data_IF_961159506348
#
_entry.id   IF_961159506348
#
_cell.length_a   1.000
_cell.length_b   1.000
_cell.length_c   1.000
_cell.angle_alpha   90.00
_cell.angle_beta   90.00
_cell.angle_gamma   90.00
#
_symmetry.space_group_name_H-M   'P 1'
#
loop_
_entity.id
_entity.type
_entity.pdbx_description
1 polymer ?
#
# COMPACT_ATOMS: atom_id res chain seq x y z
N UNK A 1 -6.40 -10.75 4.06
CA UNK A 1 -7.13 -10.18 2.92
C UNK A 1 -6.28 -8.58 3.32
N UNK A 2 -5.26 -8.08 3.07
CA UNK A 2 -4.32 -7.17 2.80
C UNK A 2 -2.79 -7.19 2.33
N UNK A 3 -2.39 -6.32 1.83
CA UNK A 3 -1.27 -5.77 0.83
C UNK A 3 -1.21 -5.74 -0.46
N UNK A 4 -2.21 -6.03 -1.25
CA UNK A 4 -2.08 -5.90 -2.68
C UNK A 4 -2.00 -4.35 -3.25
N UNK A 5 -3.18 -3.43 -2.83
CA UNK A 5 -3.31 -2.26 -2.86
C UNK A 5 -2.50 -1.02 -2.27
N UNK A 6 -1.87 -1.51 -1.03
CA UNK A 6 -0.81 -0.49 -0.67
C UNK A 6 0.53 -0.36 -1.70
N UNK A 7 1.06 -1.55 -1.63
CA UNK A 7 2.16 -1.55 -2.49
C UNK A 7 2.36 -0.85 -3.63
N UNK A 8 0.86 -0.94 -4.63
CA UNK A 8 0.93 -0.20 -6.31
C UNK A 8 0.42 1.09 -5.90
N UNK A 9 0.39 1.61 -4.59
CA UNK A 9 0.23 2.85 -4.69
C UNK A 9 0.84 3.92 -4.62
N UNK A 10 2.12 3.52 -3.65
CA UNK A 10 2.89 4.55 -2.76
C UNK A 10 4.08 4.62 -3.60
N UNK A 11 4.72 3.35 -3.99
CA UNK A 11 5.89 3.68 -4.93
C UNK A 11 5.54 3.95 -6.17
N UNK A 12 4.79 3.90 -6.64
CA UNK A 12 4.69 4.60 -8.41
C UNK A 12 3.77 5.89 -8.34
N UNK A 13 3.68 6.51 -6.58
CA UNK A 13 2.81 8.15 -7.11
C UNK A 13 4.32 8.81 -6.74
N UNK A 14 5.16 8.19 -5.87
CA UNK A 14 6.24 8.35 -5.68
C UNK A 14 7.76 9.19 -6.61
N UNK A 15 7.69 8.01 -7.31
CA UNK A 15 8.52 7.80 -8.92
C UNK A 15 8.14 8.18 -10.09
N UNK A 16 6.73 8.85 -10.36
CA UNK A 16 6.43 9.05 -11.32
C UNK A 16 6.15 10.65 -11.56
N UNK A 17 6.60 10.93 -12.75
CA UNK A 17 6.88 12.71 -13.51
C UNK A 17 5.69 13.51 -12.94
N UNK A 18 5.14 13.23 -12.83
CA UNK A 18 4.15 13.93 -12.47
C UNK A 18 4.15 14.39 -10.80
N UNK A 19 4.36 13.67 -9.76
CA UNK A 19 4.93 13.88 -8.28
C UNK A 19 6.29 14.33 -8.53
N UNK A 20 6.85 14.44 -9.47
CA UNK A 20 8.21 15.31 -9.45
C UNK A 20 7.50 16.58 -9.87
N UNK A 21 7.18 17.21 -10.76
CA UNK A 21 6.78 18.67 -10.79
C UNK A 21 5.66 18.92 -9.94
N UNK A 22 4.94 18.15 -9.21
CA UNK A 22 4.21 18.67 -7.81
C UNK A 22 5.17 19.56 -6.91
N UNK A 23 6.05 18.60 -6.63
CA UNK A 23 7.10 18.91 -5.41
C UNK A 23 8.29 19.99 -6.03
N UNK A 24 8.32 19.95 -7.60
CA UNK A 24 9.09 21.27 -7.62
C UNK A 24 8.81 22.71 -7.66
N UNK A 25 7.27 22.94 -8.07
CA UNK A 25 6.50 23.23 -8.93
C UNK A 25 5.49 23.78 -7.83
N UNK A 26 5.23 23.30 -6.45
CA UNK A 26 4.60 23.30 -5.88
C UNK A 26 3.25 23.87 -6.11
N UNK A 27 2.50 23.73 -7.13
CA UNK A 27 1.34 24.07 -7.83
C UNK A 27 0.58 23.72 -7.32
N UNK A 28 -0.69 24.48 -7.40
CA UNK A 28 -1.79 24.76 -6.55
C UNK A 28 -3.11 23.72 -7.66
N UNK A 29 -2.75 23.74 -8.44
CA UNK A 29 -3.58 22.82 -9.09
C UNK A 29 -3.24 21.53 -8.99
N UNK A 30 -2.35 20.74 -8.19
CA UNK A 30 -2.14 19.59 -8.38
C UNK A 30 -2.96 18.94 -6.87
N UNK A 31 -3.70 19.85 -5.86
CA UNK A 31 -4.47 19.55 -4.96
C UNK A 31 -5.05 18.41 -5.36
N UNK A 32 -5.05 17.10 -4.32
CA UNK A 32 -5.65 16.04 -4.23
C UNK A 32 -5.11 14.69 -5.55
N UNK A 33 -4.66 15.52 -6.45
CA UNK A 33 -3.85 14.35 -7.26
C UNK A 33 -3.12 12.93 -6.78
N UNK A 34 -2.31 13.23 -5.82
CA UNK A 34 -1.61 12.34 -4.86
C UNK A 34 -2.74 10.76 -4.41
N UNK A 35 -3.67 11.57 -4.06
CA UNK A 35 -5.09 10.96 -3.48
C UNK A 35 -5.46 9.89 -4.18
N UNK A 36 -6.09 11.13 -5.83
CA UNK A 36 -6.59 10.43 -6.81
C UNK A 36 -6.07 9.19 -7.63
N UNK A 37 -4.68 9.30 -7.47
CA UNK A 37 -3.51 8.56 -8.06
C UNK A 37 -3.85 7.17 -7.26
N UNK A 38 -3.89 6.88 -5.81
CA UNK A 38 -3.70 6.02 -4.70
C UNK A 38 -5.01 4.92 -4.33
N UNK A 39 -6.25 6.22 -5.00
CA UNK A 39 -7.57 5.42 -4.77
C UNK A 39 -7.90 5.02 -6.22
N UNK A 40 -7.23 5.31 -7.26
CA UNK A 40 -7.70 4.57 -8.91
C UNK A 40 -7.15 3.54 -8.79
N UNK A 41 -5.75 3.47 -8.31
CA UNK A 41 -5.26 2.54 -8.69
C UNK A 41 -5.57 1.21 -7.76
N UNK A 42 -5.86 1.02 -6.93
CA UNK A 42 -6.42 0.08 -6.17
C UNK A 42 -7.93 -0.16 -6.67
N UNK A 43 -8.48 0.97 -7.08
CA UNK A 43 -9.54 0.40 -7.95
C UNK A 43 -9.95 -0.73 -8.81
N UNK A 44 -8.62 -0.19 -9.92
CA UNK A 44 -8.49 -0.54 -11.30
C UNK A 44 -7.37 -1.80 -10.77
N UNK A 45 -6.72 -2.36 -9.95
CA UNK A 45 -5.88 -3.41 -9.62
C UNK A 45 -7.28 -4.10 -8.94
N UNK A 46 -8.43 -4.28 -8.20
CA UNK A 46 -9.25 -4.99 -8.09
C UNK A 46 -10.33 -5.59 -9.11
N UNK A 47 -10.46 -4.18 -9.72
CA UNK A 47 -11.71 -4.30 -10.85
C UNK A 47 -10.83 -4.90 -12.33
N UNK A 48 -9.77 -5.19 -12.37
CA UNK A 48 -8.89 -5.54 -13.83
C UNK A 48 -8.80 -7.11 -12.70
N UNK A 49 -8.69 -7.24 -11.69
CA UNK A 49 -8.09 -8.72 -11.36
C UNK A 49 -6.63 -8.61 -11.20
N UNK A 50 -5.83 -7.77 -11.97
CA UNK A 50 -3.89 -7.58 -11.95
C UNK A 50 -3.74 -6.69 -10.64
N UNK A 51 -2.44 -7.06 -10.06
CA UNK A 51 -1.72 -6.55 -9.33
C UNK A 51 -0.12 -6.26 -10.05
N UNK A 52 -0.35 -5.09 -10.45
CA UNK A 52 0.98 -4.70 -11.31
C UNK A 52 1.30 -3.37 -11.02
N UNK A 53 2.79 -2.62 -10.92
CA UNK A 53 3.12 -1.51 -10.72
C UNK A 53 2.91 -0.44 -12.24
N UNK A 54 2.52 -1.25 -13.09
CA UNK A 54 1.62 -0.40 -14.52
C UNK A 54 0.51 0.04 -14.38
N UNK A 55 -0.02 -0.44 -13.27
CA UNK A 55 -1.56 0.55 -13.34
C UNK A 55 -1.05 1.49 -12.50
N UNK A 56 -0.40 1.26 -11.61
CA UNK A 56 0.23 2.92 -10.98
C UNK A 56 0.77 3.97 -11.94
N UNK A 57 1.63 3.42 -12.86
CA UNK A 57 1.78 4.14 -14.13
C UNK A 57 1.51 4.82 -15.13
N UNK A 58 0.37 4.02 -15.49
CA UNK A 58 -0.91 4.35 -16.47
C UNK A 58 -1.87 5.38 -15.70
N UNK A 59 -1.92 5.55 -14.09
CA UNK A 59 -3.06 6.36 -13.46
C UNK A 59 -2.09 7.61 -13.60
N UNK A 60 -0.82 7.13 -12.97
CA UNK A 60 0.26 8.94 -13.18
C UNK A 60 0.37 9.05 -14.38
N UNK A 61 0.50 8.64 -15.65
CA UNK A 61 1.13 9.19 -17.11
C UNK A 61 -0.60 10.18 -17.44
N UNK A 62 -1.51 9.46 -17.17
CA UNK A 62 -3.23 10.16 -17.00
C UNK A 62 -3.40 11.72 -16.46
N UNK A 63 -2.95 11.27 -15.04
CA UNK A 63 -2.28 12.36 -13.98
C UNK A 63 -1.91 13.52 -14.83
N UNK A 64 -0.78 12.71 -15.40
CA UNK A 64 0.40 13.95 -15.69
C UNK A 64 0.32 14.73 -17.03
N UNK A 65 -0.63 13.64 -17.81
CA UNK A 65 -1.10 14.65 -19.03
C UNK A 65 -2.51 15.00 -18.55
N UNK A 66 -3.15 15.17 -18.10
CA UNK A 66 -4.66 16.06 -17.34
C UNK A 66 -4.37 16.95 -16.66
N UNK A 67 -3.07 17.16 -15.94
CA UNK A 67 -2.58 18.22 -14.81
C UNK A 67 -1.39 18.98 -15.52
N UNK A 68 -0.29 18.47 -16.15
CA UNK A 68 1.01 19.11 -16.47
C UNK A 68 0.52 19.36 -17.86
N UNK A 69 -0.04 18.62 -18.67
CA UNK A 69 0.26 18.92 -20.27
C UNK A 69 -1.01 19.68 -20.78
N UNK A 70 -2.31 19.44 -19.65
CA UNK A 70 -3.75 20.11 -20.22
C UNK A 70 -3.94 21.82 -19.14
N UNK A 71 -3.04 21.61 -17.92
CA UNK A 71 -3.35 22.66 -16.94
C UNK A 71 -4.47 22.57 -16.18
N UNK A 72 -5.22 20.96 -16.45
CA UNK A 72 -6.30 21.12 -15.68
C UNK A 72 -6.20 20.57 -14.23
N UNK A 73 -7.71 20.64 -13.29
CA UNK A 73 -7.86 20.71 -11.85
C UNK A 73 -8.59 19.66 -11.21
N UNK A 74 -8.28 19.25 -10.02
CA UNK A 74 -9.48 18.47 -9.72
C UNK A 74 -10.93 18.83 -9.96
N UNK A 75 -11.56 20.20 -9.66
CA UNK A 75 -12.63 20.57 -10.66
C UNK A 75 -13.12 20.31 -11.79
N UNK A 76 -12.07 20.37 -12.50
CA UNK A 76 -12.32 19.93 -13.75
C UNK A 76 -13.21 18.52 -14.00
N UNK A 77 -11.92 17.86 -13.61
CA UNK A 77 -12.74 16.47 -13.53
C UNK A 77 -13.97 16.24 -13.11
N UNK A 78 -14.06 17.01 -11.70
CA UNK A 78 -15.84 17.00 -11.41
C UNK A 78 -16.38 17.38 -12.24
N UNK A 79 -16.29 18.72 -12.98
CA UNK A 79 -17.55 19.49 -14.02
C UNK A 79 -17.40 18.29 -15.35
N UNK A 80 -16.20 17.33 -15.36
CA UNK A 80 -16.35 16.64 -16.87
C UNK A 80 -15.74 15.79 -16.39
N UNK A 81 -16.09 14.66 -15.82
CA UNK A 81 -15.52 13.18 -15.40
C UNK A 81 -15.31 12.14 -16.78
N UNK A 82 -16.13 12.15 -17.48
CA UNK A 82 -16.09 11.43 -19.24
C UNK A 82 -14.80 12.16 -19.55
N UNK A 83 -14.23 12.97 -19.94
CA UNK A 83 -12.99 13.72 -20.18
C UNK A 83 -11.73 12.82 -19.50
N UNK A 84 -11.59 12.83 -18.13
CA UNK A 84 -10.79 12.16 -17.73
C UNK A 84 -10.75 10.75 -17.37
N UNK A 85 -12.00 10.49 -17.51
CA UNK A 85 -11.99 8.69 -17.46
C UNK A 85 -11.28 7.85 -18.84
N UNK A 86 -11.80 8.58 -20.07
CA UNK A 86 -11.42 8.39 -21.10
C UNK A 86 -9.68 8.29 -21.15
N UNK A 87 -9.20 9.46 -20.83
CA UNK A 87 -7.39 9.66 -20.47
C UNK A 87 -6.83 8.42 -19.95
N UNK A 88 -7.97 7.99 -18.62
CA UNK A 88 -6.89 6.92 -17.81
C UNK A 88 -7.06 5.84 -18.50
N UNK A 89 -8.54 5.26 -18.95
CA UNK A 89 -8.80 3.92 -20.16
C UNK A 89 -7.79 4.09 -20.90
N UNK A 90 -7.68 5.04 -22.07
CA UNK A 90 -6.55 5.29 -23.03
C UNK A 90 -4.99 4.65 -22.97
N UNK A 91 -4.43 5.36 -21.34
CA UNK A 91 -3.17 5.34 -20.77
C UNK A 91 -3.43 3.40 -20.51
N UNK A 92 -3.97 2.89 -19.40
CA UNK A 92 -4.31 1.61 -18.92
C UNK A 92 -4.53 0.68 -20.50
N UNK A 93 -4.93 1.06 -21.38
CA UNK A 93 -4.79 0.52 -23.15
C UNK A 93 -3.49 0.21 -23.86
N UNK A 94 -2.40 1.97 -23.45
CA UNK A 94 -1.27 1.88 -24.38
C UNK A 94 -0.22 0.50 -23.29
N UNK A 95 -0.47 0.52 -22.14
CA UNK A 95 0.12 -0.47 -20.93
C UNK A 95 -0.48 -2.04 -21.18
N UNK A 96 -1.01 -2.17 -22.09
CA UNK A 96 -1.64 -3.74 -22.04
C UNK A 96 -2.32 -4.33 -20.80
N UNK A 97 -2.92 -3.59 -20.35
CA UNK A 97 -3.57 -3.63 -19.09
C UNK A 97 -4.75 -3.93 -19.23
N UNK A 98 -5.62 -3.58 -19.76
CA UNK A 98 -6.93 -3.79 -20.53
C UNK A 98 -7.16 -3.15 -22.14
N UNK A 99 -8.24 -4.30 -22.37
CA UNK A 99 -8.50 -4.16 -23.66
C UNK A 99 -9.72 -3.36 -23.85
N UNK A 100 -10.09 -3.64 -25.54
CA UNK A 100 -11.66 -2.74 -25.44
C UNK A 100 -12.58 -3.47 -25.22
N UNK A 101 -12.81 -4.78 -24.93
CA UNK A 101 -13.59 -5.23 -24.17
C UNK A 101 -14.27 -4.90 -22.93
N UNK A 102 -12.93 -4.55 -22.25
CA UNK A 102 -13.16 -4.01 -20.84
C UNK A 102 -13.12 -2.47 -20.43
N UNK A 103 -13.18 -1.76 -21.60
CA UNK A 103 -12.45 -0.12 -21.51
C UNK A 103 -14.02 0.11 -21.15
N UNK A 104 -15.27 -0.07 -21.66
CA UNK A 104 -16.43 0.31 -21.28
C UNK A 104 -16.67 0.13 -19.64
N UNK A 105 -16.58 -1.38 -18.95
CA UNK A 105 -17.08 -1.33 -17.80
C UNK A 105 -15.47 -0.99 -16.83
N UNK A 106 -14.36 -0.56 -17.35
CA UNK A 106 -13.13 0.38 -16.71
C UNK A 106 -14.07 1.66 -16.66
N UNK A 107 -14.17 2.33 -17.38
CA UNK A 107 -14.63 3.68 -17.40
C UNK A 107 -15.99 3.94 -16.75
N UNK A 108 -16.69 3.47 -16.65
CA UNK A 108 -17.53 3.29 -15.40
C UNK A 108 -17.38 2.83 -14.28
N UNK A 109 -16.32 2.13 -14.06
CA UNK A 109 -16.15 2.19 -12.50
C UNK A 109 -15.18 3.55 -11.95
N UNK A 110 -13.99 3.92 -13.22
CA UNK A 110 -13.53 5.32 -12.79
C UNK A 110 -14.67 6.39 -12.79
N UNK A 111 -15.84 6.35 -13.28
CA UNK A 111 -17.00 7.42 -13.34
C UNK A 111 -17.73 7.00 -11.64
N UNK A 112 -18.03 6.00 -11.38
CA UNK A 112 -18.59 5.58 -10.67
C UNK A 112 -18.14 6.57 -8.74
N UNK A 113 -16.26 6.02 -8.95
CA UNK A 113 -15.66 6.03 -7.68
C UNK A 113 -15.31 7.43 -7.59
N UNK A 114 -15.35 8.11 -8.87
CA UNK A 114 -14.78 9.66 -9.07
C UNK A 114 -15.62 10.88 -8.03
N UNK A 115 -16.99 10.29 -7.99
CA UNK A 115 -18.04 11.48 -6.60
C UNK A 115 -17.07 11.39 -5.26
N UNK A 116 -17.21 10.19 -4.47
CA UNK A 116 -16.83 10.10 -3.36
C UNK A 116 -15.24 10.55 -3.28
N UNK A 117 -14.49 9.97 -4.50
CA UNK A 117 -13.10 10.84 -3.86
C UNK A 117 -12.92 12.08 -3.83
N UNK A 118 -14.04 12.76 -4.73
CA UNK A 118 -13.64 14.46 -5.19
C UNK A 118 -13.88 14.91 -3.77
N UNK A 119 -14.71 14.37 -3.05
CA UNK A 119 -15.80 14.94 -1.49
C UNK A 119 -14.21 14.35 -0.77
N UNK A 120 -13.74 13.50 -0.45
CA UNK A 120 -12.35 12.94 0.17
C UNK A 120 -11.00 14.03 -0.05
N UNK A 121 -11.13 14.30 -1.13
CA UNK A 121 -10.02 15.25 -1.35
C UNK A 121 -10.23 16.33 -0.72
N UNK A 122 -11.44 17.22 -1.23
CA UNK A 122 -11.83 18.36 -0.77
C UNK A 122 -12.15 18.87 0.40
N UNK A 123 -12.09 18.02 1.60
CA UNK A 123 -12.32 17.58 3.03
C UNK A 123 -10.69 17.56 3.81
N UNK A 124 -10.19 16.41 2.74
CA UNK A 124 -8.60 16.48 3.23
C UNK A 124 -7.66 17.78 2.75
N UNK A 125 -7.56 18.65 1.71
CA UNK A 125 -7.72 19.29 1.02
C UNK A 125 -8.15 20.45 0.60
N UNK A 126 -8.72 21.40 1.53
CA UNK A 126 -9.33 22.48 1.43
C UNK A 126 -8.99 23.40 0.07
N UNK A 127 -9.77 23.96 -0.77
CA UNK A 127 -9.57 25.00 -1.31
C UNK A 127 -8.97 26.15 -0.99
N UNK A 128 -9.11 26.78 0.28
CA UNK A 128 -8.26 27.58 1.08
C UNK A 128 -7.04 27.46 1.30
N UNK A 129 -6.35 26.25 0.81
CA UNK A 129 -5.15 25.72 0.85
C UNK A 129 -4.47 25.76 2.18
N UNK A 130 -5.12 25.96 3.62
CA UNK A 130 -4.85 26.11 4.79
C UNK A 130 -3.71 25.35 5.22
N UNK A 131 -2.72 25.93 4.93
CA UNK A 131 -1.31 25.46 6.21
C UNK A 131 -1.64 24.06 7.09
N UNK A 132 -2.76 24.30 8.11
CA UNK A 132 -3.01 23.37 9.06
C UNK A 132 -3.41 22.07 8.02
N UNK A 133 -4.46 22.36 7.42
CA UNK A 133 -4.51 20.71 6.57
C UNK A 133 -3.57 20.42 5.98
N UNK A 134 -2.58 21.18 5.31
CA UNK A 134 -1.00 20.61 4.94
C UNK A 134 -0.68 19.64 5.78
N UNK A 135 -0.27 20.25 6.79
CA UNK A 135 0.56 19.67 8.01
C UNK A 135 -0.14 18.56 8.64
N UNK A 136 -1.48 18.66 8.80
CA UNK A 136 -2.36 17.58 9.06
C UNK A 136 -2.14 16.01 7.95
N UNK A 137 -2.11 16.54 7.05
CA UNK A 137 -1.65 15.05 5.99
C UNK A 137 -0.49 15.37 5.88
N UNK A 138 0.74 15.79 5.53
CA UNK A 138 1.62 15.30 5.92
C UNK A 138 2.35 14.98 7.29
N UNK A 139 1.24 14.98 8.14
CA UNK A 139 1.51 14.19 9.66
C UNK A 139 0.88 13.01 9.15
N UNK A 140 -0.12 13.07 9.11
CA UNK A 140 -1.02 11.72 8.68
C UNK A 140 -0.51 10.32 7.93
N UNK A 141 0.08 11.17 6.67
CA UNK A 141 0.89 10.32 5.36
C UNK A 141 2.14 10.18 5.54
N UNK A 142 2.66 10.87 7.24
CA UNK A 142 4.32 10.41 7.43
C UNK A 142 4.35 9.22 8.03
N UNK A 143 5.45 8.31 7.41
CA UNK A 143 5.70 7.09 7.76
C UNK A 143 5.76 6.61 9.23
N UNK A 144 5.80 7.77 10.03
CA UNK A 144 5.65 7.74 11.49
C UNK A 144 4.39 7.78 12.35
N UNK A 145 3.50 7.87 11.33
CA UNK A 145 2.33 7.95 12.07
C UNK A 145 1.62 7.00 11.99
N UNK A 146 0.90 6.12 12.87
CA UNK A 146 0.62 4.64 13.35
C UNK A 146 -1.04 5.06 12.96
N UNK A 147 -1.68 5.81 12.82
CA UNK A 147 -3.07 5.63 12.57
C UNK A 147 -3.07 7.30 12.01
N UNK A 148 -3.48 6.98 10.38
CA UNK A 148 -3.84 8.72 9.89
C UNK A 148 -5.06 9.20 10.30
N UNK A 149 -5.99 8.16 10.08
CA UNK A 149 -7.51 8.78 10.35
C UNK A 149 -7.35 9.49 11.77
N UNK A 150 -6.67 8.56 12.95
CA UNK A 150 -6.57 9.53 13.84
C UNK A 150 -6.13 10.57 14.12
N UNK A 151 -4.72 11.00 13.71
CA UNK A 151 -4.28 12.29 13.32
C UNK A 151 -4.85 13.50 12.52
N UNK A 152 -5.45 13.34 11.43
CA UNK A 152 -6.75 13.86 10.56
C UNK A 152 -7.87 14.19 11.49
N UNK A 153 -8.44 13.40 12.16
CA UNK A 153 -9.26 13.53 13.32
C UNK A 153 -8.87 14.51 14.09
N UNK A 154 -7.46 14.53 14.79
CA UNK A 154 -7.28 15.28 16.07
C UNK A 154 -6.35 16.63 14.98
N UNK A 155 -6.70 16.74 14.04
CA UNK A 155 -6.67 18.03 13.24
C UNK A 155 -7.87 18.45 12.98
N UNK A 156 -8.97 18.25 13.32
CA UNK A 156 -10.21 18.51 13.10
C UNK A 156 -10.98 18.04 11.73
N UNK A 157 -9.86 17.42 10.79
CA UNK A 157 -10.49 16.69 9.65
C UNK A 157 -11.20 15.32 10.09
N UNK A 158 -12.43 15.03 9.91
CA UNK A 158 -12.96 13.88 10.25
C UNK A 158 -13.31 13.39 8.68
N UNK A 159 -12.90 12.26 7.74
CA UNK A 159 -12.86 11.76 6.93
C UNK A 159 -13.41 10.74 6.83
N UNK A 160 -13.91 10.59 8.00
CA UNK A 160 -14.01 8.72 8.10
C UNK A 160 -15.53 8.32 7.49
N UNK A 161 -16.61 8.73 7.14
CA UNK A 161 -17.50 9.20 6.60
C UNK A 161 -17.05 8.88 4.76
N UNK A 162 -16.42 9.81 4.42
CA UNK A 162 -15.84 9.62 2.56
C UNK A 162 -15.05 8.69 2.84
N UNK A 163 -14.22 8.34 3.50
CA UNK A 163 -13.24 7.04 3.53
C UNK A 163 -14.54 5.66 3.54
N UNK A 164 -15.03 6.10 3.81
CA UNK A 164 -16.58 4.71 4.36
C UNK A 164 -17.56 4.10 2.99
N UNK A 165 -17.49 5.74 2.45
CA UNK A 165 -18.08 5.81 0.94
C UNK A 165 -17.45 5.59 -0.10
N UNK A 166 -15.97 5.88 -0.36
CA UNK A 166 -14.96 5.39 -1.01
C UNK A 166 -14.91 3.79 -0.98
N UNK A 167 -14.75 3.50 0.04
CA UNK A 167 -14.90 1.69 0.27
C UNK A 167 -16.16 0.94 -0.09
N UNK A 168 -17.36 1.73 -0.01
CA UNK A 168 -18.58 1.17 -0.37
C UNK A 168 -18.54 1.19 -1.70
N UNK A 169 -18.29 2.07 -2.57
CA UNK A 169 -18.17 2.22 -3.72
C UNK A 169 -17.02 1.54 -4.64
N UNK A 170 -15.92 0.73 -4.51
CA UNK A 170 -15.33 0.19 -4.85
C UNK A 170 -15.30 -1.15 -4.66
N UNK A 171 -16.25 -1.52 -3.12
CA UNK A 171 -17.16 -2.85 -3.37
C UNK A 171 -17.67 -3.03 -4.25
N UNK A 172 -19.18 -2.48 -4.11
CA UNK A 172 -19.97 -2.63 -5.34
C UNK A 172 -18.94 -2.80 -6.76
N UNK A 173 -18.56 -2.15 -7.60
CA UNK A 173 -17.68 -1.97 -8.30
C UNK A 173 -17.58 -3.39 -8.57
N UNK A 174 -16.32 -4.16 -7.71
CA UNK A 174 -16.11 -5.16 -7.57
C UNK A 174 -16.95 -6.54 -6.87
N UNK A 175 -17.69 -6.28 -6.95
CA UNK A 175 -18.73 -7.27 -6.90
C UNK A 175 -18.28 -7.86 -5.13
N UNK A 176 -17.54 -7.17 -4.60
CA UNK A 176 -17.24 -7.19 -3.21
C UNK A 176 -18.25 -7.22 -2.24
N UNK A 177 -19.42 -7.65 -1.81
CA UNK A 177 -20.54 -7.46 -0.61
C UNK A 177 -19.95 -6.29 0.35
N UNK A 178 -20.92 -4.95 0.52
CA UNK A 178 -20.23 -4.04 1.26
C UNK A 178 -20.50 -4.63 2.73
N UNK A 179 -20.08 -4.16 3.55
CA UNK A 179 -20.01 -4.65 5.43
C UNK A 179 -20.74 -3.42 5.52
N UNK A 180 -22.61 -3.70 5.63
CA UNK A 180 -23.25 -3.07 5.89
C UNK A 180 -23.54 -2.99 7.55
N UNK A 181 -22.80 -1.81 8.29
CA UNK A 181 -23.14 -1.73 9.79
C UNK A 181 -24.15 -1.49 10.22
N UNK A 182 -25.47 -1.38 9.99
CA UNK A 182 -26.73 -1.31 10.73
C UNK A 182 -27.66 -2.61 10.86
N UNK A 183 -27.34 -3.41 11.80
CA UNK A 183 -28.30 -3.95 12.42
C UNK A 183 -27.60 -4.60 13.91
N UNK A 184 -27.94 -4.04 15.13
CA UNK A 184 -27.56 -4.30 16.55
C UNK A 184 -28.53 -5.46 17.14
N UNK A 185 -28.26 -7.01 17.23
CA UNK A 185 -28.63 -7.15 18.57
C UNK A 185 -27.39 -8.08 18.80
N UNK A 186 -26.58 -8.25 19.95
CA UNK A 186 -26.34 -8.96 21.24
C UNK A 186 -25.85 -10.46 21.28
N UNK A 187 -24.99 -10.96 21.57
CA UNK A 187 -24.06 -10.55 22.69
C UNK A 187 -22.29 -11.06 23.00
N UNK A 188 -21.43 -10.74 23.13
CA UNK A 188 -20.83 -10.46 24.00
C UNK A 188 -19.38 -9.97 24.12
N UNK A 189 -19.27 -9.64 25.63
CA UNK A 189 -17.62 -8.48 25.49
C UNK A 189 -16.35 -9.38 25.31
N UNK A 190 -15.55 -8.61 24.55
CA UNK A 190 -14.17 -8.76 25.07
C UNK A 190 -13.10 -7.84 24.47
N UNK A 191 -13.05 -6.19 24.95
CA UNK A 191 -11.85 -5.77 25.07
C UNK A 191 -10.37 -6.54 24.81
N UNK A 192 -9.51 -5.66 24.12
CA UNK A 192 -8.99 -3.84 24.09
C UNK A 192 -7.84 -4.04 23.15
N UNK A 193 -7.73 -3.13 22.55
CA UNK A 193 -6.19 -2.24 22.66
C UNK A 193 -4.92 -3.32 22.45
N UNK A 194 -3.89 -3.02 21.40
CA UNK A 194 -3.20 -1.96 20.74
C UNK A 194 -2.39 -2.37 20.19
N UNK A 195 -1.98 -1.89 19.19
CA UNK A 195 -1.13 -0.97 18.22
C UNK A 195 0.23 -1.69 18.71
N UNK A 196 0.99 -1.66 17.87
CA UNK A 196 2.47 -1.13 17.40
C UNK A 196 3.49 -1.71 17.06
N UNK A 197 4.17 -2.29 16.25
CA UNK A 197 4.74 -0.93 15.14
C UNK A 197 6.06 -1.50 14.47
N UNK A 198 6.59 -0.38 13.48
CA UNK A 198 7.94 -0.66 13.09
C UNK A 198 8.33 -1.48 12.03
N UNK A 199 8.50 -1.03 10.94
CA UNK A 199 9.09 -0.18 10.15
C UNK A 199 10.70 -0.47 10.00
N UNK A 200 11.29 -0.60 9.16
CA UNK A 200 12.40 0.05 8.23
C UNK A 200 12.78 -0.36 7.20
N UNK A 201 12.64 0.01 6.50
CA UNK A 201 13.80 -0.11 4.76
C UNK A 201 14.87 0.42 5.26
N UNK A 202 16.10 0.18 4.37
CA UNK A 202 16.15 0.21 3.15
C UNK A 202 16.69 -0.66 2.00
N UNK A 203 16.94 0.09 1.14
CA UNK A 203 17.92 -0.25 -0.22
C UNK A 203 18.35 -1.68 -1.09
N UNK A 204 17.67 -1.30 -2.27
CA UNK A 204 18.78 -2.12 -3.12
C UNK A 204 20.33 -2.16 -3.60
N UNK A 205 21.05 -2.40 -2.77
CA UNK A 205 22.55 -2.82 -3.14
C UNK A 205 22.07 -4.71 -3.26
N UNK A 206 22.88 -5.04 -4.66
CA UNK A 206 22.65 -6.22 -4.55
C UNK A 206 23.88 -6.88 -3.18
N UNK A 207 23.21 -6.74 -2.23
CA UNK A 207 23.33 -7.24 -1.11
C UNK A 207 23.98 -9.50 -1.55
N UNK A 208 24.65 -9.40 -1.45
CA UNK A 208 25.43 -10.48 -1.63
C UNK A 208 25.52 -10.99 -0.23
N UNK A 209 24.15 -11.73 -0.20
CA UNK A 209 22.63 -12.04 0.61
C UNK A 209 24.41 -13.09 1.97
N UNK A 210 25.00 -12.71 3.18
CA UNK A 210 25.91 -14.36 3.14
C UNK A 210 25.48 -15.59 2.85
N UNK A 211 25.38 -16.43 2.39
CA UNK A 211 25.45 -17.18 1.68
C UNK A 211 25.12 -18.67 2.66
N UNK A 212 26.23 -18.62 3.51
CA UNK A 212 26.45 -19.04 4.94
C UNK A 212 24.86 -18.93 5.82
N UNK A 213 24.54 -17.42 6.14
CA UNK A 213 23.33 -17.25 6.89
C UNK A 213 21.80 -17.90 6.15
N UNK A 214 21.86 -17.49 5.14
CA UNK A 214 20.77 -17.94 4.29
C UNK A 214 20.60 -19.71 3.78
N UNK A 215 21.91 -20.11 3.79
CA UNK A 215 21.75 -21.80 4.26
C UNK A 215 21.35 -22.27 5.47
N UNK A 216 22.22 -21.48 6.34
CA UNK A 216 21.39 -21.75 8.05
C UNK A 216 19.98 -21.35 7.94
N UNK A 217 19.40 -20.45 7.91
CA UNK A 217 17.63 -20.25 7.60
C UNK A 217 16.99 -21.46 6.78
N UNK A 218 17.55 -21.44 5.52
CA UNK A 218 17.36 -22.96 4.95
C UNK A 218 16.58 -23.80 5.56
N UNK A 219 18.40 -24.42 6.32
CA UNK A 219 18.02 -25.85 6.74
C UNK A 219 16.94 -25.44 8.10
N UNK A 220 16.96 -24.59 8.87
CA UNK A 220 15.95 -24.52 9.76
C UNK A 220 14.69 -24.54 9.66
N UNK A 221 14.17 -23.83 8.31
CA UNK A 221 12.70 -23.78 7.67
C UNK A 221 12.08 -25.14 7.28
N UNK A 222 13.08 -25.76 6.77
CA UNK A 222 12.96 -27.18 6.19
C UNK A 222 13.04 -28.07 7.12
N UNK A 223 13.77 -28.38 8.39
CA UNK A 223 13.87 -28.93 9.26
C UNK A 223 12.60 -28.74 10.05
N UNK A 224 12.03 -27.64 9.73
CA UNK A 224 10.40 -27.33 10.49
C UNK A 224 9.39 -27.57 9.43
N UNK A 225 9.61 -27.42 8.29
CA UNK A 225 8.51 -27.90 7.24
C UNK A 225 8.48 -30.25 7.18
N UNK A 226 9.52 -30.10 7.73
CA UNK A 226 9.72 -31.64 7.62
C UNK A 226 8.97 -31.88 9.05
N UNK A 227 8.26 -31.31 10.07
CA UNK A 227 8.04 -31.97 11.09
C UNK A 227 6.76 -31.21 11.52
N UNK A 228 5.88 -30.92 10.10
CA UNK A 228 4.65 -30.58 10.05
C UNK A 228 4.42 -29.46 10.81
N UNK A 229 4.94 -28.50 11.06
CA UNK A 229 5.18 -27.15 11.57
C UNK A 229 4.56 -27.40 13.19
N UNK A 230 4.57 -28.29 13.48
CA UNK A 230 4.27 -28.77 14.92
C UNK A 230 4.72 -27.76 16.06
N UNK A 231 4.21 -27.51 16.89
CA UNK A 231 4.12 -26.32 18.08
C UNK A 231 5.51 -26.90 18.76
N UNK A 232 5.91 -27.99 19.06
CA UNK A 232 6.88 -28.19 19.44
C UNK A 232 8.38 -28.31 18.26
N UNK A 233 8.39 -28.11 17.08
CA UNK A 233 9.36 -27.98 16.20
C UNK A 233 9.45 -26.05 15.80
N UNK A 234 7.94 -25.72 16.04
CA UNK A 234 8.35 -23.83 15.92
C UNK A 234 8.87 -23.44 17.16
N UNK A 235 8.90 -23.94 18.26
CA UNK A 235 9.19 -23.73 19.66
C UNK A 235 11.27 -24.02 19.38
N UNK A 236 11.74 -24.84 18.82
CA UNK A 236 12.92 -25.33 18.29
C UNK A 236 13.44 -24.54 17.32
N UNK A 237 12.75 -24.35 16.54
CA UNK A 237 13.55 -23.15 15.19
C UNK A 237 13.19 -21.67 15.71
N UNK A 238 12.50 -21.43 16.50
CA UNK A 238 12.37 -20.12 16.98
C UNK A 238 13.23 -19.86 18.19
N UNK A 239 14.03 -21.15 19.16
CA UNK A 239 14.58 -21.19 20.22
C UNK A 239 16.16 -20.79 19.63
N UNK A 240 16.64 -21.70 18.29
CA UNK A 240 17.70 -22.01 17.46
C UNK A 240 18.24 -20.82 16.85
N UNK A 241 17.34 -19.89 15.90
CA UNK A 241 17.18 -18.85 15.08
C UNK A 241 17.13 -17.01 16.18
N UNK A 242 17.07 -17.41 17.47
CA UNK A 242 17.22 -16.28 18.53
C UNK A 242 18.05 -16.58 19.13
N UNK A 243 18.97 -18.12 19.64
CA UNK A 243 20.25 -17.89 19.86
C UNK A 243 21.07 -17.40 18.99
N UNK A 244 21.08 -17.18 17.42
CA UNK A 244 21.75 -17.14 16.67
C UNK A 244 21.43 -15.66 16.62
N UNK A 245 20.64 -15.13 17.12
CA UNK A 245 20.44 -13.22 16.73
C UNK A 245 20.99 -13.17 18.01
N UNK A 246 21.09 -13.43 19.35
CA UNK A 246 21.44 -13.34 20.35
C UNK A 246 23.48 -13.34 20.47
N UNK A 247 23.93 -14.51 19.42
CA UNK A 247 25.24 -13.94 19.14
C UNK A 247 25.15 -12.96 18.60
N UNK A 248 25.15 -13.11 17.07
CA UNK A 248 25.65 -11.72 16.42
C UNK A 248 25.42 -10.39 17.16
N UNK A 249 24.20 -10.01 18.05
CA UNK A 249 24.41 -9.30 19.04
C UNK A 249 25.18 -8.57 20.21
N UNK A 250 26.14 -9.59 20.21
CA UNK A 250 27.10 -9.64 20.87
C UNK A 250 28.60 -9.51 20.40
N UNK A 251 28.49 -9.45 19.23
CA UNK A 251 29.61 -8.92 18.55
C UNK A 251 29.47 -7.41 18.02
N UNK A 252 30.23 -6.85 16.89
CA UNK A 252 30.25 -5.65 16.33
C UNK A 252 29.43 -5.58 15.48
N UNK A 253 28.54 -4.55 15.22
CA UNK A 253 27.97 -4.01 14.41
C UNK A 253 28.79 -3.79 13.08
N UNK A 254 29.04 -4.93 12.05
CA UNK A 254 29.63 -4.62 10.78
C UNK A 254 28.21 -4.53 9.76
N UNK A 255 28.19 -4.50 8.88
CA UNK A 255 27.44 -4.57 7.52
C UNK A 255 26.73 -6.05 7.28
N UNK A 256 28.02 -7.40 7.10
CA UNK A 256 27.74 -8.71 7.16
C UNK A 256 27.11 -8.87 8.35
N UNK A 257 26.95 -8.87 9.56
CA UNK A 257 26.49 -9.29 10.95
C UNK A 257 25.10 -8.19 11.14
N UNK A 258 25.04 -7.27 10.54
CA UNK A 258 24.01 -6.95 10.63
C UNK A 258 22.75 -7.32 9.19
N UNK A 259 23.02 -7.92 8.18
CA UNK A 259 22.29 -8.48 6.73
C UNK A 259 22.24 -10.22 7.67
N UNK A 260 22.90 -10.75 8.58
CA UNK A 260 22.73 -12.04 9.24
C UNK A 260 21.58 -11.72 10.05
N UNK A 261 21.53 -10.87 11.26
CA UNK A 261 20.55 -10.14 11.92
C UNK A 261 19.38 -10.08 11.28
N UNK A 262 19.49 -9.47 10.07
CA UNK A 262 18.06 -9.21 9.02
C UNK A 262 17.30 -10.72 8.61
N UNK A 263 18.50 -11.33 8.20
CA UNK A 263 17.78 -12.82 7.72
C UNK A 263 17.21 -13.62 8.95
N UNK A 264 18.48 -13.72 10.18
CA UNK A 264 17.49 -14.64 10.79
C UNK A 264 16.35 -13.71 11.51
N UNK A 265 15.93 -12.66 12.03
CA UNK A 265 15.00 -11.98 12.37
C UNK A 265 13.82 -12.09 11.56
N UNK A 266 13.56 -12.02 10.06
CA UNK A 266 12.99 -12.24 9.33
C UNK A 266 12.37 -14.04 9.21
N UNK A 267 13.11 -14.83 9.35
CA UNK A 267 13.06 -16.07 9.65
C UNK A 267 11.80 -16.55 10.81
N UNK A 268 12.45 -15.93 11.72
CA UNK A 268 11.75 -15.58 13.09
C UNK A 268 10.52 -15.14 13.20
N UNK A 269 10.23 -13.94 12.36
CA UNK A 269 8.54 -13.54 12.05
C UNK A 269 7.73 -14.15 10.95
N UNK A 270 8.09 -15.01 10.26
CA UNK A 270 7.59 -16.06 9.49
C UNK A 270 6.87 -17.10 10.19
N UNK A 271 8.18 -17.77 11.01
CA UNK A 271 7.51 -18.87 11.70
C UNK A 271 6.40 -18.40 12.96
N UNK A 272 6.31 -17.39 13.37
CA UNK A 272 5.25 -16.69 14.54
C UNK A 272 4.19 -16.27 13.47
N UNK A 273 4.15 -15.90 12.50
CA UNK A 273 3.25 -15.71 12.22
C UNK A 273 2.59 -17.23 10.91
N UNK A 274 3.51 -17.70 11.16
CA UNK A 274 2.95 -18.55 9.88
C UNK A 274 2.84 -18.46 8.40
N UNK A 275 3.50 -17.50 7.97
CA UNK A 275 3.89 -17.02 6.62
C UNK A 275 4.72 -17.52 6.00
N UNK A 276 4.33 -19.65 5.59
CA UNK A 276 5.09 -20.81 5.00
C UNK A 276 5.14 -20.45 3.70
N UNK A 277 4.36 -19.91 2.79
CA UNK A 277 4.07 -19.48 1.60
C UNK A 277 5.29 -18.63 1.03
N UNK A 278 6.06 -17.95 2.27
CA UNK A 278 6.97 -17.07 1.90
C UNK A 278 8.13 -17.73 2.30
N UNK A 279 8.52 -19.11 2.73
CA UNK A 279 9.53 -19.11 3.14
C UNK A 279 10.02 -20.15 1.41
N UNK A 280 9.12 -20.12 0.49
CA UNK A 280 9.55 -20.68 -0.89
C UNK A 280 10.31 -19.29 -1.38
N UNK A 281 9.75 -18.24 -1.21
CA UNK A 281 10.54 -16.73 -1.89
C UNK A 281 12.12 -16.86 -1.34
N UNK A 282 12.10 -17.31 0.18
CA UNK A 282 13.79 -17.34 0.27
C UNK A 282 14.58 -18.50 -0.26
N UNK A 283 13.68 -19.80 -0.53
CA UNK A 283 14.59 -20.83 -1.42
C UNK A 283 15.08 -20.19 -2.60
N UNK A 284 13.98 -19.21 -3.59
CA UNK A 284 14.30 -18.45 -4.87
C UNK A 284 15.93 -17.71 -4.53
N UNK A 285 15.95 -16.88 -3.50
CA UNK A 285 17.57 -16.20 -3.11
C UNK A 285 18.73 -16.79 -3.06
N UNK A 286 18.99 -18.66 -3.22
CA UNK A 286 20.10 -19.23 -3.18
C UNK A 286 20.93 -18.80 -4.58
N UNK A 287 20.25 -18.90 -5.74
CA UNK A 287 20.39 -18.85 -6.59
C UNK A 287 20.87 -17.44 -7.36
#
# INVERSE_FOLDING_TARGET
MQKIGSVISTTTVEDHKYHEYIVRNKDPKARGYHILHGVLAVLLANHTGKASEEIGWAVGDAIYEYLVNRGKTIEDIQKNPDEFEKTVVEKLKSYEIINDTMARSTKKAIKDVLPPMIKLIDKMWPKDHNPKHLNAMGEAFSSDAQDPIRVLKAAGIDVTKEIEEVRNTIAEITGKKPKDERKKSSTSRSKKTKAKSKKKEPAAEKVNLPSDALLEVLSILQAFEFADYSEKAKEKALQKLSSMIEGLLKDKPTPENLLKLGLYAYAVELIRRGEFEKVEELKKLQN
#
